data_IF_638612769716
#
_entry.id   IF_638612769716
#
_cell.length_a   1.000
_cell.length_b   1.000
_cell.length_c   1.000
_cell.angle_alpha   90.00
_cell.angle_beta   90.00
_cell.angle_gamma   90.00
#
_symmetry.space_group_name_H-M   'P 1'
#
loop_
_entity.id
_entity.type
_entity.pdbx_description
1 polymer ?
#
# COMPACT_ATOMS: atom_id res chain seq x y z
N UNK A 1 -5.90 8.82 -1.95
CA UNK A 1 -4.55 9.16 -2.67
C UNK A 1 -3.90 7.45 -1.75
N UNK A 2 -3.16 6.66 -2.14
CA UNK A 2 -2.64 5.37 -1.48
C UNK A 2 -1.08 5.38 -2.02
N UNK A 3 -0.09 4.88 -0.82
CA UNK A 3 0.78 4.80 -1.30
C UNK A 3 1.27 3.49 -0.86
N UNK A 4 3.12 3.51 -1.39
CA UNK A 4 3.31 1.91 -1.05
C UNK A 4 4.61 2.17 -0.48
N UNK A 5 4.53 1.83 0.97
CA UNK A 5 5.63 1.98 1.11
C UNK A 5 6.92 0.44 1.20
N UNK A 6 8.04 0.36 1.25
CA UNK A 6 8.88 -0.61 1.35
C UNK A 6 9.89 -0.59 2.37
N UNK A 7 10.04 -1.71 3.68
CA UNK A 7 11.00 -1.36 4.36
C UNK A 7 10.92 -2.70 5.42
N UNK A 8 12.38 -3.00 5.34
CA UNK A 8 12.16 -4.46 6.93
C UNK A 8 12.07 -5.20 6.34
N UNK A 9 11.94 -6.21 4.93
CA UNK A 9 11.35 -6.97 4.00
C UNK A 9 9.85 -7.22 4.14
N UNK A 10 8.97 -5.66 4.36
CA UNK A 10 7.64 -6.00 4.15
C UNK A 10 7.25 -4.68 2.54
N UNK A 11 6.32 -4.87 2.36
CA UNK A 11 5.51 -3.90 1.83
C UNK A 11 4.32 -3.73 2.02
N UNK A 12 4.17 -2.34 2.38
CA UNK A 12 2.91 -2.17 2.92
C UNK A 12 1.69 -0.87 1.96
N UNK A 13 0.85 -1.14 1.96
CA UNK A 13 -0.19 -0.15 1.11
C UNK A 13 -1.06 0.34 2.27
N UNK A 14 -0.43 1.58 1.84
CA UNK A 14 -2.04 2.86 3.25
C UNK A 14 -2.32 4.02 2.47
N UNK A 15 -3.56 3.95 2.84
CA UNK A 15 -4.02 5.54 2.42
C UNK A 15 -4.16 6.63 3.67
N UNK A 16 -3.49 5.62 4.74
CA UNK A 16 -3.29 6.64 5.89
C UNK A 16 -1.86 7.75 5.87
N UNK A 17 -2.10 8.63 6.10
CA UNK A 17 -1.20 10.03 6.27
C UNK A 17 0.23 9.71 7.02
N UNK A 18 -0.74 9.21 8.39
CA UNK A 18 0.24 9.70 9.24
C UNK A 18 1.28 8.00 9.32
N UNK A 19 1.06 7.10 8.26
CA UNK A 19 2.14 5.97 7.49
C UNK A 19 3.56 6.61 7.19
N UNK A 20 3.30 7.65 6.72
CA UNK A 20 4.21 8.20 5.55
C UNK A 20 5.37 8.72 6.88
N UNK A 21 5.20 8.61 8.22
CA UNK A 21 6.80 8.79 9.50
C UNK A 21 6.91 7.90 9.37
N UNK A 22 6.38 6.30 8.59
CA UNK A 22 7.69 5.25 8.81
C UNK A 22 9.07 5.89 8.00
N UNK A 23 8.84 6.44 6.86
CA UNK A 23 10.05 7.00 6.28
C UNK A 23 10.76 7.51 6.78
N UNK A 24 10.62 8.11 8.02
CA UNK A 24 11.97 8.36 9.21
C UNK A 24 12.57 7.24 9.66
N UNK A 25 11.70 6.07 9.88
CA UNK A 25 11.97 4.87 10.51
C UNK A 25 12.55 3.89 9.44
N UNK A 26 13.19 4.35 8.70
CA UNK A 26 13.89 3.58 7.39
C UNK A 26 12.98 3.07 6.28
N UNK A 27 11.81 3.25 6.35
CA UNK A 27 10.86 2.75 4.66
C UNK A 27 11.41 4.08 3.99
N UNK A 28 10.55 3.37 2.94
CA UNK A 28 11.09 4.10 1.58
C UNK A 28 9.80 3.86 0.71
N UNK A 29 9.09 5.07 0.49
CA UNK A 29 8.29 5.51 -0.40
C UNK A 29 8.74 4.93 -2.26
N UNK A 30 7.56 4.02 -2.13
CA UNK A 30 7.98 3.32 -4.01
C UNK A 30 7.00 3.82 -4.90
N UNK A 31 5.92 4.45 -4.39
CA UNK A 31 5.13 5.05 -5.51
C UNK A 31 4.27 5.58 -4.48
N UNK A 32 3.02 6.44 -5.11
CA UNK A 32 1.73 6.64 -5.14
C UNK A 32 0.92 6.58 -5.77
N UNK A 33 -0.05 6.74 -5.56
CA UNK A 33 -1.31 6.03 -6.74
C UNK A 33 -2.83 6.51 -6.17
N UNK A 34 -3.72 6.85 -7.29
CA UNK A 34 -4.78 7.51 -7.48
C UNK A 34 -6.06 6.59 -6.49
N UNK A 35 -5.51 5.32 -6.53
CA UNK A 35 -6.55 3.95 -6.34
C UNK A 35 -6.06 3.02 -5.39
N UNK A 36 -6.73 2.51 -4.25
CA UNK A 36 -6.24 1.64 -3.76
C UNK A 36 -5.77 0.19 -4.46
N UNK A 37 -6.98 -0.12 -4.98
CA UNK A 37 -6.49 -1.05 -6.10
C UNK A 37 -5.07 -1.06 -7.21
N UNK A 38 -4.84 -0.22 -7.48
CA UNK A 38 -3.47 0.04 -7.87
C UNK A 38 -2.37 -0.10 -7.61
N UNK A 39 -2.66 0.74 -6.11
CA UNK A 39 -1.27 0.17 -5.28
C UNK A 39 -1.14 -0.50 -4.66
N UNK A 40 -2.23 -1.68 -4.12
CA UNK A 40 -1.99 -3.09 -4.34
C UNK A 40 -1.07 -3.66 -5.44
N UNK A 41 -1.86 -3.80 -6.53
CA UNK A 41 -1.46 -4.60 -7.44
C UNK A 41 0.13 -4.21 -7.66
N UNK A 42 0.47 -2.97 -7.61
CA UNK A 42 2.07 -2.55 -6.98
C UNK A 42 2.93 -3.15 -6.53
N UNK A 43 2.03 -3.51 -5.45
CA UNK A 43 2.83 -4.11 -3.85
C UNK A 43 2.89 -5.32 -3.94
N UNK A 44 2.36 -5.83 -4.67
CA UNK A 44 1.81 -7.68 -5.55
C UNK A 44 3.17 -7.65 -5.86
N UNK A 45 3.17 -6.75 -7.02
CA UNK A 45 4.19 -7.20 -7.79
C UNK A 45 5.38 -6.89 -7.40
N UNK A 46 5.67 -6.08 -6.45
CA UNK A 46 7.25 -5.86 -5.45
C UNK A 46 7.73 -7.10 -4.12
N UNK A 47 6.49 -7.63 -3.75
CA UNK A 47 6.49 -8.56 -2.98
C UNK A 47 6.64 -9.88 -3.55
N UNK A 48 5.87 -10.20 -4.53
CA UNK A 48 6.38 -10.87 -5.35
C UNK A 48 7.92 -11.61 -5.68
N UNK A 49 8.57 -10.17 -6.53
CA UNK A 49 10.01 -10.15 -7.37
C UNK A 49 11.32 -10.18 -5.96
N UNK A 50 10.85 -9.70 -4.66
CA UNK A 50 11.78 -9.64 -4.04
C UNK A 50 11.44 -10.62 -2.62
N UNK A 51 10.58 -11.73 -2.74
CA UNK A 51 10.31 -12.50 -1.35
C UNK A 51 10.02 -11.75 -0.15
N UNK A 52 9.06 -10.62 -0.61
CA UNK A 52 8.53 -9.95 0.55
C UNK A 52 7.14 -10.20 1.34
N UNK A 53 6.62 -9.69 2.26
CA UNK A 53 5.49 -9.80 2.79
C UNK A 53 4.83 -8.82 2.63
N UNK A 54 3.72 -8.73 2.27
CA UNK A 54 2.57 -7.80 1.69
C UNK A 54 1.72 -7.56 2.73
N UNK A 55 1.41 -6.36 3.16
CA UNK A 55 0.59 -5.79 4.00
C UNK A 55 -0.24 -4.56 3.89
N UNK A 56 -1.14 -4.35 4.24
CA UNK A 56 -2.23 -3.58 3.77
C UNK A 56 -3.62 -3.62 4.75
N UNK A 57 -4.53 -2.93 5.35
CA UNK A 57 -5.47 -2.37 5.89
C UNK A 57 -6.44 -2.92 5.69
N UNK A 58 -7.47 -3.83 5.65
CA UNK A 58 -8.34 -4.50 5.81
C UNK A 58 -9.59 -3.33 5.47
N UNK A 59 -9.82 -2.15 6.26
CA UNK A 59 -10.36 -1.35 6.06
C UNK A 59 -10.41 -0.47 5.18
N UNK A 60 -9.15 -0.50 4.54
CA UNK A 60 -9.06 0.23 3.18
C UNK A 60 -9.74 -0.59 1.89
N UNK A 61 -9.06 -1.78 1.91
CA UNK A 61 -9.86 -2.57 1.04
C UNK A 61 -11.37 -2.93 0.77
N UNK A 62 -12.10 -3.14 2.40
CA UNK A 62 -13.38 -3.06 2.08
C UNK A 62 -14.11 -1.82 1.80
N UNK A 63 -13.11 -0.61 1.90
CA UNK A 63 -13.73 1.22 1.54
C UNK A 63 -13.69 1.03 -0.06
N UNK A 64 -12.50 0.65 -0.74
CA UNK A 64 -11.99 0.32 -2.03
C UNK A 64 -13.12 -0.17 -2.93
N UNK A 65 -13.69 -1.47 -2.04
CA UNK A 65 -14.38 -2.26 -2.88
C UNK A 65 -16.07 -1.50 -2.81
N UNK A 66 -16.21 -1.01 -1.80
CA UNK A 66 -17.89 -0.38 -1.60
C UNK A 66 -17.93 0.68 -2.57
N UNK A 67 -16.74 1.86 -2.91
CA UNK A 67 -16.69 2.72 -3.68
C UNK A 67 -17.13 1.95 -5.12
N UNK A 68 -16.05 0.81 -5.22
CA UNK A 68 -16.61 0.13 -6.83
C UNK A 68 -17.51 -0.19 -6.77
N UNK A 69 -18.78 -0.69 -6.09
CA UNK A 69 -19.94 -0.67 -6.41
C UNK A 69 -21.11 0.53 -6.38
N UNK A 70 -20.70 1.69 -6.04
CA UNK A 70 -21.75 2.69 -5.73
C UNK A 70 -20.97 3.63 -7.60
N UNK A 71 -20.01 3.45 -7.94
CA UNK A 71 -19.62 4.09 -8.98
C UNK A 71 -19.80 3.46 -10.85
#
# INVERSE_FOLDING_TARGET
>A
MYWVLLGRGRVLVTGRAEDLALADDGWRIAGAYASWAEAFRRAVKLASSSDLVLEWYLEEELQALRSAQTA
#
